data_IF_758222782560
#
_entry.id   IF_758222782560
#
_cell.length_a   1.000
_cell.length_b   1.000
_cell.length_c   1.000
_cell.angle_alpha   90.00
_cell.angle_beta   90.00
_cell.angle_gamma   90.00
#
_symmetry.space_group_name_H-M   'P 1'
#
loop_
_entity.id
_entity.type
_entity.pdbx_description
1 polymer ?
#
# COMPACT_ATOMS: atom_id res chain seq x y z
N UNK A 1 10.18 18.51 -47.71
CA UNK A 1 10.86 19.91 -47.28
C UNK A 1 10.59 19.90 -45.66
N UNK A 2 11.65 20.11 -44.85
CA UNK A 2 11.72 20.81 -43.57
C UNK A 2 12.58 22.02 -43.72
N UNK A 3 12.20 23.05 -42.41
CA UNK A 3 13.37 23.30 -41.92
C UNK A 3 13.43 23.27 -40.29
N UNK A 4 14.47 23.17 -39.81
CA UNK A 4 16.12 23.11 -39.74
C UNK A 4 16.11 24.44 -39.07
N UNK A 5 16.70 24.31 -37.67
CA UNK A 5 17.34 25.00 -36.83
C UNK A 5 16.53 25.76 -36.13
N UNK A 6 16.69 26.46 -34.91
CA UNK A 6 18.06 26.87 -34.23
C UNK A 6 18.24 26.13 -32.79
N UNK A 7 19.71 25.39 -32.87
CA UNK A 7 19.96 25.15 -31.11
C UNK A 7 20.82 26.14 -30.99
N UNK A 8 21.28 26.28 -29.25
CA UNK A 8 22.39 26.88 -28.69
C UNK A 8 22.24 28.55 -28.64
N UNK A 9 22.05 28.47 -27.46
CA UNK A 9 23.22 29.34 -26.28
C UNK A 9 22.99 29.24 -25.02
N UNK A 10 24.18 29.44 -24.57
CA UNK A 10 24.80 29.69 -23.30
C UNK A 10 24.06 29.40 -21.68
N UNK A 11 24.31 27.80 -20.93
CA UNK A 11 24.99 27.96 -20.05
C UNK A 11 25.49 29.31 -19.32
N UNK A 12 25.45 28.86 -17.67
CA UNK A 12 26.04 29.54 -16.88
C UNK A 12 26.12 31.11 -15.96
N UNK A 13 25.69 31.71 -15.39
CA UNK A 13 26.10 31.81 -14.31
C UNK A 13 25.69 31.94 -12.93
N UNK A 14 25.83 31.21 -12.04
CA UNK A 14 25.49 31.45 -10.16
C UNK A 14 26.25 32.84 -10.12
N UNK A 15 24.73 33.47 -9.44
CA UNK A 15 25.14 34.54 -8.23
C UNK A 15 24.00 34.56 -7.01
N UNK A 16 24.88 34.92 -5.91
CA UNK A 16 24.21 35.00 -4.77
C UNK A 16 23.52 36.46 -4.61
N UNK A 17 22.23 35.97 -3.59
CA UNK A 17 21.45 36.48 -2.56
C UNK A 17 22.13 38.32 -2.09
N UNK A 18 21.31 39.27 -2.04
CA UNK A 18 21.06 40.20 -1.76
C UNK A 18 19.42 41.20 -1.91
N UNK A 19 18.43 41.05 -0.69
CA UNK A 19 17.87 42.65 -0.07
C UNK A 19 16.52 42.85 -0.81
N UNK A 20 15.49 42.29 -0.39
CA UNK A 20 14.35 43.99 -0.34
C UNK A 20 13.72 44.27 -1.09
N UNK A 21 12.29 43.88 -1.34
CA UNK A 21 11.02 44.49 -1.69
C UNK A 21 11.24 45.86 -2.69
N UNK A 22 10.01 45.15 -3.98
CA UNK A 22 9.19 45.94 -4.32
C UNK A 22 7.91 45.07 -5.33
N UNK A 23 6.76 45.24 -4.51
CA UNK A 23 5.58 44.44 -5.03
C UNK A 23 4.80 45.36 -6.06
N UNK A 24 4.18 44.86 -6.70
CA UNK A 24 3.25 45.08 -8.12
C UNK A 24 3.73 46.66 -9.04
N UNK A 25 3.96 45.89 -10.14
CA UNK A 25 2.14 45.74 -11.03
C UNK A 25 3.27 45.45 -12.79
N UNK A 26 2.83 44.71 -13.32
CA UNK A 26 2.39 44.16 -14.85
C UNK A 26 1.44 43.10 -14.94
N UNK A 27 -0.02 43.24 -14.80
CA UNK A 27 -1.16 42.60 -15.29
C UNK A 27 -0.83 42.96 -16.82
N UNK A 28 -0.49 41.71 -17.44
CA UNK A 28 -0.11 41.55 -18.89
C UNK A 28 0.62 40.27 -19.36
N UNK A 29 0.31 38.89 -19.21
CA UNK A 29 0.86 38.03 -20.00
C UNK A 29 0.20 36.42 -19.43
N UNK A 30 -0.77 36.51 -19.47
CA UNK A 30 -1.28 34.81 -18.81
C UNK A 30 -2.67 34.77 -19.49
N UNK A 31 -2.95 34.99 -20.91
CA UNK A 31 -4.29 34.53 -21.86
C UNK A 31 -3.55 33.48 -22.76
N UNK A 32 -3.06 32.46 -22.45
CA UNK A 32 -3.21 31.41 -23.54
C UNK A 32 -2.20 30.49 -22.99
N UNK A 33 -2.63 29.66 -21.88
CA UNK A 33 -2.45 28.22 -21.57
C UNK A 33 -3.72 28.16 -21.46
N UNK A 34 -4.38 27.42 -22.15
CA UNK A 34 -5.53 26.20 -22.55
C UNK A 34 -4.76 24.99 -22.12
N UNK A 35 -5.76 24.06 -21.94
CA UNK A 35 -5.10 22.60 -21.91
C UNK A 35 -4.18 22.19 -21.66
N UNK A 36 -4.47 21.77 -19.86
CA UNK A 36 -3.63 20.40 -19.48
C UNK A 36 -4.29 20.12 -18.14
N UNK A 37 -5.58 19.28 -18.34
CA UNK A 37 -5.91 18.41 -17.39
C UNK A 37 -5.81 18.70 -15.70
N UNK A 38 -6.48 19.89 -15.15
CA UNK A 38 -7.06 19.68 -13.77
C UNK A 38 -8.03 18.66 -13.67
N UNK A 39 -7.06 17.68 -13.09
CA UNK A 39 -7.78 16.44 -12.49
C UNK A 39 -8.24 16.47 -11.18
N UNK A 40 -9.50 16.71 -11.17
CA UNK A 40 -10.85 16.56 -10.18
C UNK A 40 -9.76 16.25 -8.65
N UNK A 41 -9.69 17.07 -7.84
CA UNK A 41 -9.51 17.55 -6.26
C UNK A 41 -10.70 16.86 -5.23
N UNK A 42 -12.17 16.65 -5.93
CA UNK A 42 -13.25 16.73 -5.67
C UNK A 42 -13.68 15.31 -5.17
N UNK A 43 -12.62 14.57 -4.35
CA UNK A 43 -13.75 13.14 -3.54
C UNK A 43 -14.99 13.82 -3.06
N UNK A 44 -16.01 13.20 -3.95
CA UNK A 44 -17.22 13.73 -3.58
C UNK A 44 -17.63 13.36 -1.76
N UNK A 45 -17.06 14.57 -1.23
CA UNK A 45 -17.71 15.02 0.17
C UNK A 45 -18.97 14.99 0.31
N UNK A 46 -19.59 13.64 1.15
CA UNK A 46 -20.67 13.56 1.26
C UNK A 46 -21.69 14.63 1.86
N UNK A 47 -23.23 15.05 1.78
CA UNK A 47 -23.83 16.33 2.65
C UNK A 47 -23.88 16.07 4.14
N UNK A 48 -23.57 17.24 5.09
CA UNK A 48 -23.37 16.60 6.22
C UNK A 48 -24.77 15.83 6.29
N UNK A 49 -24.94 14.95 7.85
CA UNK A 49 -25.63 13.95 8.43
C UNK A 49 -25.45 12.72 7.18
N UNK A 50 -25.45 12.57 5.87
CA UNK A 50 -25.24 11.43 5.09
C UNK A 50 -25.38 10.39 6.19
N UNK A 51 -24.20 10.03 6.54
CA UNK A 51 -23.93 9.29 7.25
C UNK A 51 -24.96 8.69 8.89
N UNK A 52 -25.67 9.62 9.02
CA UNK A 52 -26.57 9.13 9.96
C UNK A 52 -27.86 8.38 9.62
N UNK A 53 -28.40 8.29 7.96
CA UNK A 53 -29.04 7.27 7.71
C UNK A 53 -28.48 5.80 7.78
N UNK A 54 -28.85 4.92 8.18
CA UNK A 54 -28.90 3.42 8.28
C UNK A 54 -28.60 2.75 6.77
N UNK A 55 -29.27 3.54 6.12
CA UNK A 55 -29.54 2.95 4.56
C UNK A 55 -28.32 3.13 3.12
N UNK A 56 -28.10 4.41 3.87
CA UNK A 56 -26.98 5.26 3.54
C UNK A 56 -26.02 4.39 3.35
N UNK A 57 -25.07 3.92 4.88
CA UNK A 57 -24.42 3.24 5.51
C UNK A 57 -24.66 1.70 4.86
N UNK A 58 -25.85 0.86 4.33
CA UNK A 58 -26.03 0.10 3.90
C UNK A 58 -25.62 -0.17 2.16
N UNK A 59 -25.95 0.88 1.25
CA UNK A 59 -25.40 1.04 0.39
C UNK A 59 -23.80 1.22 0.05
N UNK A 60 -23.64 1.94 0.84
CA UNK A 60 -21.61 2.12 1.38
C UNK A 60 -21.05 1.00 1.05
N UNK A 61 -21.56 -0.05 2.16
CA UNK A 61 -20.69 -1.02 2.31
C UNK A 61 -21.11 -2.25 1.46
N UNK A 62 -22.67 -2.27 1.12
CA UNK A 62 -22.92 -3.43 -0.59
C UNK A 62 -22.31 -2.78 -1.38
N UNK A 63 -21.27 -1.68 -1.88
CA UNK A 63 -20.49 -0.83 -2.87
C UNK A 63 -19.19 -1.36 -2.70
N UNK A 64 -18.78 -1.54 -1.20
CA UNK A 64 -17.75 -2.54 -0.54
C UNK A 64 -17.31 -3.98 -1.05
N UNK A 65 -18.81 -4.75 -0.76
CA UNK A 65 -18.87 -6.06 -0.96
C UNK A 65 -18.77 -6.36 -2.26
N UNK A 66 -19.45 -5.32 -3.45
CA UNK A 66 -19.35 -5.49 -4.88
C UNK A 66 -17.82 -5.49 -5.36
N UNK A 67 -17.56 -4.42 -4.57
CA UNK A 67 -16.28 -3.76 -5.34
C UNK A 67 -15.07 -5.25 -5.32
N UNK A 68 -14.79 -5.94 -3.59
CA UNK A 68 -14.13 -6.65 -3.34
C UNK A 68 -14.15 -7.76 -3.56
N UNK A 69 -15.87 -8.30 -3.98
CA UNK A 69 -16.34 -9.64 -4.34
C UNK A 69 -16.61 -10.44 -3.33
N UNK A 70 -17.25 -9.42 -2.11
CA UNK A 70 -17.56 -10.26 -0.85
C UNK A 70 -18.77 -10.49 -0.93
N UNK A 71 -18.80 -12.07 -0.94
CA UNK A 71 -20.64 -12.75 -1.05
C UNK A 71 -20.94 -12.87 0.88
N UNK A 72 -20.33 -13.44 1.06
CA UNK A 72 -20.78 -13.95 2.48
C UNK A 72 -20.00 -13.20 3.43
N UNK A 73 -21.33 -13.35 5.08
CA UNK A 73 -20.31 -12.38 6.01
C UNK A 73 -18.56 -12.53 6.29
N UNK A 74 -18.32 -14.40 6.33
CA UNK A 74 -17.54 -14.55 6.73
C UNK A 74 -16.03 -13.97 5.73
N UNK A 75 -16.24 -13.77 4.30
CA UNK A 75 -15.10 -12.97 3.50
C UNK A 75 -15.10 -11.80 4.16
N UNK A 76 -15.79 -10.71 5.20
CA UNK A 76 -15.09 -9.54 5.46
C UNK A 76 -13.62 -9.76 6.00
N UNK A 77 -13.39 -10.62 6.54
CA UNK A 77 -11.93 -10.59 6.88
C UNK A 77 -10.50 -10.34 5.92
N UNK A 78 -11.27 -10.11 4.49
CA UNK A 78 -10.18 -10.05 3.73
C UNK A 78 -10.44 -8.90 3.63
N UNK A 79 -11.29 -7.67 3.86
CA UNK A 79 -11.53 -6.78 3.56
C UNK A 79 -11.00 -5.60 4.77
N UNK A 80 -9.99 -4.85 5.00
CA UNK A 80 -8.85 -4.24 5.81
C UNK A 80 -9.33 -2.52 6.04
N UNK A 81 -9.94 -2.22 6.78
CA UNK A 81 -9.64 -0.93 7.41
C UNK A 81 -9.38 0.33 6.51
N UNK A 82 -8.34 -0.06 5.69
CA UNK A 82 -7.65 0.77 5.14
C UNK A 82 -8.29 1.05 3.31
N UNK A 83 -8.79 -0.37 3.42
CA UNK A 83 -9.71 -0.34 2.00
C UNK A 83 -10.71 0.50 2.47
N UNK A 84 -11.65 0.13 2.89
CA UNK A 84 -12.68 0.80 3.65
C UNK A 84 -12.58 2.23 3.54
N UNK A 85 -11.73 2.84 4.21
CA UNK A 85 -11.41 3.85 4.29
C UNK A 85 -10.80 4.79 2.58
N UNK A 86 -10.34 3.96 1.96
CA UNK A 86 -9.87 4.78 0.17
C UNK A 86 -11.22 4.88 -0.37
N UNK A 87 -11.86 4.33 0.18
CA UNK A 87 -13.64 4.26 -1.04
C UNK A 87 -14.06 5.47 0.27
N UNK A 88 -13.80 6.39 0.97
CA UNK A 88 -14.19 7.26 1.60
C UNK A 88 -15.29 7.10 2.42
N UNK A 89 -15.02 5.47 3.46
CA UNK A 89 -15.49 5.29 4.35
C UNK A 89 -15.39 5.85 6.01
N UNK A 90 -14.22 6.78 5.75
CA UNK A 90 -13.66 7.10 7.38
C UNK A 90 -14.85 7.70 8.01
N UNK A 91 -15.30 8.44 7.70
CA UNK A 91 -16.66 8.88 8.34
C UNK A 91 -17.96 7.72 8.69
N UNK A 92 -18.38 6.98 7.80
CA UNK A 92 -18.70 6.35 8.56
C UNK A 92 -18.61 5.12 9.52
N UNK A 93 -16.79 4.94 9.41
CA UNK A 93 -15.96 4.25 10.68
C UNK A 93 -16.02 4.70 11.95
N UNK A 94 -15.60 6.34 12.25
CA UNK A 94 -15.42 7.26 12.92
C UNK A 94 -17.18 7.12 13.63
N UNK A 95 -17.80 6.67 13.45
CA UNK A 95 -18.98 6.37 14.21
C UNK A 95 -18.72 4.76 15.03
N UNK A 96 -18.11 3.85 14.37
CA UNK A 96 -18.43 2.65 15.31
C UNK A 96 -16.56 2.12 15.53
N UNK A 97 -16.84 1.49 16.99
CA UNK A 97 -15.83 1.75 17.75
C UNK A 97 -14.87 0.02 17.18
N UNK A 98 -15.39 -0.69 15.47
CA UNK A 98 -14.57 -1.35 15.14
C UNK A 98 -15.59 -1.36 13.35
N UNK A 99 -14.94 -2.20 12.41
CA UNK A 99 -15.52 -2.36 11.30
C UNK A 99 -16.47 -3.82 11.84
N UNK A 100 -16.43 -4.41 12.58
CA UNK A 100 -17.28 -5.85 13.02
C UNK A 100 -18.63 -5.02 13.88
N UNK A 101 -18.21 -3.73 14.59
CA UNK A 101 -19.36 -3.37 14.93
C UNK A 101 -20.40 -2.37 13.86
N UNK A 102 -19.73 -2.02 12.90
CA UNK A 102 -20.53 -1.20 11.78
C UNK A 102 -21.47 -2.51 10.95
N UNK A 103 -20.67 -3.34 10.63
CA UNK A 103 -21.17 -4.62 9.81
C UNK A 103 -22.50 -4.75 10.87
N UNK A 104 -22.05 -5.65 11.93
CA UNK A 104 -23.25 -5.98 12.72
C UNK A 104 -24.83 -5.04 13.11
N UNK A 105 -24.10 -3.50 12.95
CA UNK A 105 -25.14 -2.41 13.05
C UNK A 105 -25.99 -2.33 11.69
N UNK A 106 -25.11 -2.31 10.48
CA UNK A 106 -25.63 -2.18 9.40
C UNK A 106 -26.32 -3.59 8.83
N UNK A 107 -26.06 -4.57 9.16
CA UNK A 107 -26.75 -5.97 8.58
C UNK A 107 -27.02 -6.65 10.02
N UNK A 108 -27.85 -6.66 10.59
CA UNK A 108 -29.01 -6.70 11.66
C UNK A 108 -29.00 -8.45 11.55
N UNK A 109 -29.10 -8.76 10.12
CA UNK A 109 -30.57 -9.96 9.84
C UNK A 109 -29.23 -11.13 9.59
N UNK A 110 -28.18 -10.52 9.69
CA UNK A 110 -26.60 -11.80 9.74
C UNK A 110 -26.05 -11.76 11.07
N UNK A 111 -26.46 -11.11 12.25
CA UNK A 111 -26.27 -10.79 13.92
C UNK A 111 -25.08 -11.91 14.21
N UNK A 112 -25.52 -13.41 13.80
CA UNK A 112 -25.05 -14.23 14.66
C UNK A 112 -24.13 -14.94 13.58
N UNK A 113 -23.77 -14.71 12.32
CA UNK A 113 -22.99 -14.77 11.43
C UNK A 113 -21.74 -14.29 11.99
N UNK A 114 -21.78 -12.78 12.26
CA UNK A 114 -20.58 -11.72 12.32
C UNK A 114 -20.00 -12.14 13.98
N UNK A 115 -20.34 -12.67 14.85
CA UNK A 115 -19.88 -13.31 16.23
C UNK A 115 -18.55 -14.29 16.15
N UNK A 116 -18.71 -15.29 15.09
CA UNK A 116 -17.48 -16.34 14.12
C UNK A 116 -16.55 -15.50 13.29
N UNK A 117 -17.04 -14.76 12.86
CA UNK A 117 -15.81 -13.93 12.25
C UNK A 117 -14.59 -12.77 12.36
N UNK A 118 -13.79 -13.67 12.11
CA UNK A 118 -12.60 -12.72 12.76
C UNK A 118 -11.83 -11.29 11.57
N UNK A 119 -12.66 -10.21 11.93
CA UNK A 119 -12.47 -9.15 11.32
C UNK A 119 -10.93 -8.49 11.88
N UNK A 120 -10.02 -8.10 10.62
CA UNK A 120 -9.10 -7.82 11.61
C UNK A 120 -8.63 -6.15 11.73
N UNK A 121 -9.02 -6.44 13.40
CA UNK A 121 -8.93 -5.19 14.24
C UNK A 121 -7.83 -4.24 13.67
N UNK A 122 -7.90 -2.73 13.83
CA UNK A 122 -7.08 -1.58 13.48
C UNK A 122 -5.82 -2.29 14.91
N UNK A 123 -4.47 -2.57 14.74
CA UNK A 123 -3.63 -2.76 14.90
C UNK A 123 -2.96 -1.23 15.72
N UNK A 124 -2.64 -1.22 17.27
CA UNK A 124 -1.84 0.25 17.80
C UNK A 124 -1.04 0.76 17.02
N UNK A 125 -1.11 1.66 17.23
CA UNK A 125 0.05 2.89 16.19
C UNK A 125 1.31 2.42 17.08
N UNK A 126 2.48 2.22 16.16
CA UNK A 126 3.68 1.29 16.66
C UNK A 126 4.17 0.22 16.62
N UNK A 127 2.53 -0.61 16.63
CA UNK A 127 2.86 -1.70 16.74
C UNK A 127 3.92 -2.93 15.96
N UNK A 128 3.78 -2.34 14.64
CA UNK A 128 4.70 -2.85 13.52
C UNK A 128 6.27 -2.45 13.80
N UNK A 129 6.07 -1.36 14.76
CA UNK A 129 7.53 -0.81 15.25
C UNK A 129 8.24 -1.70 16.17
N UNK A 130 7.77 -2.80 16.95
CA UNK A 130 8.14 -3.90 17.46
C UNK A 130 8.65 -5.27 16.28
N UNK A 131 10.01 -5.85 16.09
CA UNK A 131 10.48 -6.46 15.75
C UNK A 131 9.79 -8.08 15.61
N UNK A 132 9.22 -8.58 17.54
CA UNK A 132 8.40 -9.28 17.54
C UNK A 132 7.27 -9.50 17.06
N UNK A 133 6.56 -8.28 16.96
CA UNK A 133 4.92 -8.79 16.72
C UNK A 133 5.23 -9.24 14.78
N UNK A 134 6.21 -8.66 14.37
CA UNK A 134 6.56 -8.70 12.90
C UNK A 134 6.88 -10.38 12.86
N UNK A 135 7.57 -10.69 13.62
CA UNK A 135 7.81 -12.22 13.27
C UNK A 135 6.42 -13.07 13.73
N UNK A 136 5.99 -12.96 14.53
CA UNK A 136 4.71 -13.51 15.10
C UNK A 136 3.91 -13.38 13.85
N UNK A 137 3.27 -12.32 13.52
CA UNK A 137 3.04 -12.65 12.04
C UNK A 137 3.68 -13.40 10.43
N UNK A 138 5.01 -13.16 10.39
CA UNK A 138 5.38 -13.85 9.28
C UNK A 138 5.43 -15.51 10.03
N UNK A 139 5.55 -15.84 11.43
CA UNK A 139 4.99 -17.78 11.72
C UNK A 139 4.01 -17.99 11.34
N UNK A 140 2.98 -16.88 11.74
CA UNK A 140 1.47 -17.41 11.36
C UNK A 140 0.67 -17.39 9.99
N UNK A 141 1.76 -16.55 8.91
CA UNK A 141 1.57 -16.54 7.68
C UNK A 141 1.98 -18.26 6.96
N UNK A 142 3.65 -18.16 7.39
CA UNK A 142 4.22 -19.37 7.18
C UNK A 142 3.17 -20.54 7.36
N UNK A 143 2.91 -20.95 8.58
CA UNK A 143 2.07 -21.80 9.00
C UNK A 143 0.75 -21.80 8.84
N UNK A 144 -0.16 -20.98 7.63
CA UNK A 144 -1.27 -20.92 7.26
C UNK A 144 -1.22 -21.37 5.70
N UNK A 145 0.34 -20.72 5.42
CA UNK A 145 0.40 -21.43 3.92
C UNK A 145 1.29 -22.19 3.91
N UNK A 146 1.54 -23.09 5.11
CA UNK A 146 2.26 -24.60 4.85
C UNK A 146 3.93 -24.07 4.30
N UNK A 147 4.74 -23.09 4.78
CA UNK A 147 6.04 -22.43 4.39
C UNK A 147 7.00 -23.02 5.39
N UNK A 148 7.58 -24.14 5.02
CA UNK A 148 8.67 -25.19 6.19
C UNK A 148 10.14 -24.73 5.65
N UNK A 149 10.57 -23.89 4.91
CA UNK A 149 11.64 -23.66 4.14
C UNK A 149 11.82 -22.33 4.13
N UNK A 150 12.76 -21.84 3.78
CA UNK A 150 13.44 -20.64 3.42
C UNK A 150 13.01 -20.81 1.84
N UNK A 151 13.32 -21.40 1.62
CA UNK A 151 13.12 -21.70 -0.48
C UNK A 151 11.57 -21.33 -0.46
N UNK A 152 10.43 -21.61 0.28
CA UNK A 152 9.17 -21.90 0.03
C UNK A 152 8.80 -20.14 0.09
N UNK A 153 9.75 -19.36 0.30
CA UNK A 153 8.99 -17.81 0.32
C UNK A 153 9.56 -17.36 -0.83
N UNK A 154 10.47 -17.57 -1.94
CA UNK A 154 10.61 -17.45 -3.47
C UNK A 154 9.29 -17.13 -3.87
N UNK A 155 8.16 -18.36 -3.96
CA UNK A 155 7.07 -18.33 -4.33
C UNK A 155 5.57 -17.66 -4.00
N UNK A 156 5.88 -16.55 -2.63
CA UNK A 156 5.15 -16.14 -2.22
C UNK A 156 5.20 -14.50 -2.97
N UNK A 157 4.21 -13.85 -3.09
CA UNK A 157 4.04 -12.45 -4.26
C UNK A 157 3.64 -11.63 -2.94
N UNK A 158 4.31 -10.27 -3.14
CA UNK A 158 4.35 -8.82 -2.72
C UNK A 158 2.43 -8.89 -2.26
N UNK A 159 1.97 -9.40 -3.21
CA UNK A 159 0.24 -8.70 -3.27
C UNK A 159 -0.37 -9.76 -2.13
N UNK A 160 -0.10 -11.07 -2.21
CA UNK A 160 -0.76 -11.83 -1.13
C UNK A 160 -0.24 -11.69 0.39
N UNK A 161 1.14 -10.96 0.60
CA UNK A 161 1.52 -10.51 2.44
C UNK A 161 0.83 -9.01 2.37
N UNK A 162 0.14 -8.13 1.22
CA UNK A 162 -0.47 -7.27 1.68
C UNK A 162 -1.39 -7.67 1.67
N UNK A 163 -2.27 -8.75 1.35
CA UNK A 163 -3.36 -8.70 1.05
C UNK A 163 -3.65 -10.00 2.33
N UNK A 164 -2.68 -10.27 3.36
CA UNK A 164 -2.68 -10.74 4.58
C UNK A 164 -2.27 -9.85 5.68
N UNK A 165 -2.52 -8.19 5.00
CA UNK A 165 -2.34 -7.58 6.03
C UNK A 165 -0.66 -7.21 6.62
N UNK A 166 0.38 -7.68 5.62
CA UNK A 166 1.72 -7.07 5.82
C UNK A 166 2.00 -5.66 5.52
N UNK A 167 0.91 -4.98 5.00
CA UNK A 167 1.21 -3.69 4.23
C UNK A 167 2.07 -2.71 4.79
N UNK A 168 1.64 -2.54 5.96
CA UNK A 168 2.67 -1.85 7.03
C UNK A 168 4.29 -2.28 7.36
N UNK A 169 4.00 -3.54 7.58
CA UNK A 169 6.02 -3.82 7.87
C UNK A 169 6.21 -4.09 6.40
N UNK A 170 5.71 -4.05 5.17
CA UNK A 170 6.84 -4.47 4.21
C UNK A 170 7.24 -2.97 3.89
N UNK A 171 6.70 -1.70 3.68
CA UNK A 171 6.72 -0.56 3.87
C UNK A 171 8.08 -0.01 4.33
N UNK A 172 8.11 -0.76 5.82
CA UNK A 172 9.60 -0.46 6.47
C UNK A 172 10.46 -0.95 5.79
N UNK A 173 11.03 -2.07 4.93
CA UNK A 173 11.84 -2.68 4.46
C UNK A 173 11.76 -2.21 2.84
N UNK A 174 13.47 -2.25 2.09
CA UNK A 174 13.15 -1.66 1.07
C UNK A 174 12.67 -3.37 0.21
N UNK A 175 12.94 -4.24 0.18
CA UNK A 175 12.46 -5.71 -0.18
C UNK A 175 11.69 -6.84 1.35
N UNK A 176 11.23 -7.68 0.84
CA UNK A 176 11.00 -8.99 1.27
C UNK A 176 11.74 -10.01 1.75
N UNK A 177 12.68 -9.69 0.98
CA UNK A 177 14.49 -10.59 1.47
C UNK A 177 15.28 -9.90 2.42
N UNK A 178 15.08 -8.32 2.31
CA UNK A 178 15.53 -7.70 3.84
C UNK A 178 14.73 -7.74 4.75
N UNK A 179 13.53 -7.75 5.05
CA UNK A 179 12.54 -7.94 6.14
C UNK A 179 12.52 -9.24 6.54
N UNK A 180 12.72 -9.99 5.50
CA UNK A 180 13.22 -11.51 6.31
C UNK A 180 14.59 -11.97 6.72
N UNK A 181 15.80 -11.29 6.51
CA UNK A 181 17.06 -11.59 7.26
C UNK A 181 16.88 -10.81 8.12
N UNK A 182 16.11 -9.47 9.03
CA UNK A 182 15.93 -8.84 9.47
C UNK A 182 15.38 -9.34 11.01
N UNK A 183 13.77 -10.44 10.26
CA UNK A 183 13.23 -10.74 11.63
C UNK A 183 13.38 -12.02 11.65
N UNK A 184 14.74 -12.81 11.11
CA UNK A 184 14.98 -14.21 11.01
C UNK A 184 16.48 -14.21 11.01
N UNK A 185 17.71 -13.54 11.65
CA UNK A 185 18.63 -13.59 11.61
C UNK A 185 19.30 -14.76 11.90
N UNK A 186 18.39 -15.82 12.32
CA UNK A 186 19.13 -17.25 12.62
C UNK A 186 19.61 -17.78 11.40
N UNK A 187 18.53 -17.73 9.98
CA UNK A 187 18.66 -18.47 9.08
C UNK A 187 19.15 -17.78 7.93
N UNK A 188 20.35 -18.46 6.99
CA UNK A 188 21.01 -18.61 6.26
C UNK A 188 20.18 -17.80 5.01
N UNK A 189 19.48 -16.76 4.47
CA UNK A 189 18.74 -16.64 3.25
C UNK A 189 19.67 -16.20 2.10
N UNK A 190 19.64 -16.95 1.59
CA UNK A 190 19.99 -16.78 -0.30
C UNK A 190 19.33 -15.88 -1.15
N UNK A 191 19.03 -15.28 -1.76
CA UNK A 191 18.48 -14.07 -2.80
C UNK A 191 17.52 -14.70 -3.49
N UNK A 192 18.37 -16.25 -4.28
CA UNK A 192 17.33 -16.92 -5.01
C UNK A 192 16.04 -17.53 -4.15
N UNK A 193 15.99 -17.78 -2.62
CA UNK A 193 15.45 -18.73 -2.57
C UNK A 193 14.27 -17.28 -1.59
N UNK A 194 14.73 -16.07 -2.04
CA UNK A 194 13.02 -15.23 -1.68
C UNK A 194 12.63 -14.59 -2.34
N UNK A 195 13.27 -14.55 -3.82
CA UNK A 195 12.68 -13.87 -5.11
C UNK A 195 13.21 -14.89 -6.39
N UNK A 196 11.98 -14.64 -6.57
CA UNK A 196 11.69 -15.24 -8.53
C UNK A 196 12.37 -14.64 -9.16
N UNK A 197 12.22 -13.37 -9.06
CA UNK A 197 13.08 -12.59 -9.68
C UNK A 197 14.18 -11.37 -9.33
N UNK A 198 15.36 -11.30 -10.11
CA UNK A 198 16.94 -10.76 -9.75
C UNK A 198 16.58 -9.14 -9.68
N UNK A 199 17.31 -8.28 -9.02
CA UNK A 199 16.97 -7.00 -8.99
C UNK A 199 17.55 -6.36 -10.18
N UNK A 200 17.03 -5.80 -10.78
CA UNK A 200 17.71 -4.41 -12.14
C UNK A 200 19.06 -4.40 -11.13
N UNK A 201 20.18 -4.52 -12.71
CA UNK A 201 21.59 -4.45 -12.22
C UNK A 201 22.26 -5.56 -11.40
N UNK A 202 21.26 -6.99 -10.46
CA UNK A 202 22.03 -7.90 -9.92
C UNK A 202 23.01 -8.18 -10.69
N UNK A 203 23.29 -8.88 -12.30
CA UNK A 203 23.92 -9.47 -13.25
C UNK A 203 25.22 -9.07 -13.74
N UNK A 204 24.95 -7.42 -13.41
CA UNK A 204 26.40 -6.49 -13.24
C UNK A 204 27.50 -6.70 -12.49
N UNK A 205 26.92 -7.21 -11.15
CA UNK A 205 28.18 -7.26 -10.73
C UNK A 205 29.00 -8.61 -10.79
N UNK A 206 30.42 -9.01 -10.82
CA UNK A 206 30.89 -9.94 -10.95
C UNK A 206 30.60 -10.80 -9.90
N UNK A 207 30.74 -10.60 -8.97
CA UNK A 207 30.71 -10.99 -7.73
C UNK A 207 29.43 -11.65 -7.72
N UNK A 208 28.57 -11.10 -8.17
CA UNK A 208 26.67 -11.97 -8.41
C UNK A 208 27.03 -13.33 -9.07
N UNK A 209 27.14 -12.79 -10.09
CA UNK A 209 27.59 -14.01 -11.51
C UNK A 209 28.44 -14.94 -11.03
N UNK A 210 29.69 -14.70 -10.04
CA UNK A 210 30.87 -15.65 -10.00
C UNK A 210 29.46 -16.36 -8.38
N UNK A 211 28.95 -15.80 -7.60
CA UNK A 211 28.58 -16.42 -6.39
C UNK A 211 27.31 -17.53 -7.18
N UNK A 212 26.67 -17.25 -8.34
CA UNK A 212 25.47 -17.61 -8.60
C UNK A 212 26.17 -19.12 -9.71
N UNK A 213 27.39 -18.93 -10.29
CA UNK A 213 27.83 -19.95 -10.71
C UNK A 213 28.04 -21.64 -9.97
N UNK A 214 28.80 -20.47 -9.07
CA UNK A 214 29.26 -21.54 -7.82
C UNK A 214 28.45 -22.08 -7.27
N UNK A 215 26.74 -21.76 -6.75
CA UNK A 215 25.77 -22.48 -6.58
C UNK A 215 25.28 -23.45 -7.30
N UNK A 216 25.71 -23.23 -8.66
CA UNK A 216 25.56 -24.94 -9.79
C UNK A 216 26.77 -26.03 -9.55
N UNK A 217 28.04 -25.63 -9.53
CA UNK A 217 28.45 -26.36 -9.34
C UNK A 217 29.03 -27.66 -8.19
N UNK A 218 28.26 -26.76 -7.40
CA UNK A 218 27.94 -28.43 -5.85
C UNK A 218 26.78 -28.79 -6.21
#
# INVERSE_FOLDING_TARGET
RPPVLCSQLCSSSRFVWHGYQYLLSNRQCCSQIGELGSEDKNRGRKPPGYWNSMDNQRQFFDQIAKKYNVTKPSQWNRVSYQQVAKEGGVTVLLRYSSLKQALQSVYPEHGHEWDSVTIRSRVPNHYWANLKHQREFFDDFASKHKLTKPSDWCNITYRQLEAAGAAAILHRYPSLHSALQTIYPENEWKLNETRSQTPKNYWKSLQNQRAFFENFAA
#
